data_IF_951143828531
#
_entry.id   IF_951143828531
#
_cell.length_a   1.000
_cell.length_b   1.000
_cell.length_c   1.000
_cell.angle_alpha   90.00
_cell.angle_beta   90.00
_cell.angle_gamma   90.00
#
_symmetry.space_group_name_H-M   'P 1'
#
loop_
_entity.id
_entity.type
_entity.pdbx_description
1 polymer ?
#
# COMPACT_ATOMS: atom_id res chain seq x y z
N UNK A 1 15.00 42.57 18.21
CA UNK A 1 14.84 42.21 19.32
C UNK A 1 14.65 40.49 19.35
N UNK A 2 15.11 39.50 19.42
CA UNK A 2 14.51 38.44 19.24
C UNK A 2 13.95 38.11 20.89
N UNK A 3 12.60 37.39 20.78
CA UNK A 3 12.30 37.26 22.38
C UNK A 3 13.60 36.40 22.89
N UNK A 4 14.09 36.44 23.97
CA UNK A 4 14.50 35.10 24.50
C UNK A 4 13.67 34.77 25.38
N UNK A 5 13.64 33.42 24.36
CA UNK A 5 12.35 32.07 25.09
C UNK A 5 13.59 31.97 26.32
N UNK A 6 12.56 31.76 27.27
CA UNK A 6 13.27 31.23 28.82
C UNK A 6 13.65 29.75 28.59
N UNK A 7 14.91 29.62 28.73
CA UNK A 7 15.45 28.19 29.16
C UNK A 7 14.49 27.14 29.77
N UNK A 8 13.96 25.93 29.90
CA UNK A 8 12.88 25.19 30.45
C UNK A 8 13.86 23.85 30.83
N UNK A 9 13.67 23.84 32.19
CA UNK A 9 14.45 23.10 33.46
C UNK A 9 13.41 21.73 32.71
N UNK A 10 14.27 20.62 32.64
CA UNK A 10 14.18 19.29 32.08
C UNK A 10 14.94 18.36 33.75
N UNK A 11 13.91 16.88 33.89
CA UNK A 11 14.75 16.24 34.76
C UNK A 11 15.94 15.18 33.73
N UNK A 12 16.79 14.78 34.53
CA UNK A 12 17.87 13.51 34.01
C UNK A 12 16.97 13.17 33.15
N UNK A 13 15.60 12.31 33.59
CA UNK A 13 14.78 10.80 32.92
C UNK A 13 14.29 11.65 31.25
N UNK A 14 13.70 12.75 31.47
CA UNK A 14 13.68 13.58 30.59
C UNK A 14 14.27 13.80 29.39
N UNK A 15 15.33 14.56 29.80
CA UNK A 15 16.19 14.96 29.19
C UNK A 15 17.15 14.03 28.44
N UNK A 16 17.00 12.87 28.76
CA UNK A 16 17.26 11.64 27.93
C UNK A 16 16.76 11.27 27.05
N UNK A 17 14.86 10.99 27.14
CA UNK A 17 14.14 10.92 26.15
C UNK A 17 13.96 11.60 25.11
N UNK A 18 14.31 13.01 25.20
CA UNK A 18 14.66 14.39 24.24
C UNK A 18 15.44 13.96 23.73
N UNK A 19 16.29 13.95 23.83
CA UNK A 19 17.83 13.99 23.23
C UNK A 19 18.33 12.63 22.41
N UNK A 20 17.95 11.61 22.92
CA UNK A 20 18.42 9.98 22.94
C UNK A 20 17.85 10.07 21.14
N UNK A 21 16.65 9.71 21.06
CA UNK A 21 16.09 9.73 19.50
C UNK A 21 16.87 10.48 18.77
N UNK A 22 17.50 12.09 18.81
CA UNK A 22 18.36 12.10 17.91
C UNK A 22 18.28 13.73 16.96
N UNK A 23 16.62 13.80 16.79
CA UNK A 23 16.56 14.58 16.04
C UNK A 23 15.49 15.71 16.64
N UNK A 24 15.63 16.33 17.51
CA UNK A 24 15.12 17.50 18.21
C UNK A 24 13.83 18.40 17.36
N UNK A 25 12.83 18.04 17.50
CA UNK A 25 11.71 19.09 16.65
C UNK A 25 11.65 20.15 17.67
N UNK A 26 11.53 20.03 19.17
CA UNK A 26 11.10 20.57 19.90
C UNK A 26 11.73 21.90 20.85
N UNK A 27 13.67 21.12 20.71
CA UNK A 27 14.45 21.79 21.29
C UNK A 27 15.21 22.16 20.47
N UNK A 28 16.37 23.18 20.81
CA UNK A 28 17.76 22.95 19.84
C UNK A 28 19.18 22.53 20.55
N UNK A 29 19.16 23.47 21.61
CA UNK A 29 20.12 23.68 22.87
C UNK A 29 20.00 23.28 24.18
N UNK A 30 21.14 22.56 24.95
CA UNK A 30 21.14 21.80 26.13
C UNK A 30 22.22 21.90 26.60
N UNK A 31 21.62 22.66 28.06
CA UNK A 31 23.06 22.38 28.85
C UNK A 31 22.86 21.52 29.72
N UNK A 32 23.73 20.65 29.95
CA UNK A 32 23.38 19.34 30.58
C UNK A 32 24.53 20.18 31.63
N UNK A 33 23.62 20.06 33.23
CA UNK A 33 24.35 20.86 34.63
C UNK A 33 24.72 19.33 35.68
N UNK A 34 26.00 19.31 35.72
CA UNK A 34 26.31 18.09 36.97
C UNK A 34 27.60 19.15 38.52
N UNK A 35 27.66 18.20 39.11
CA UNK A 35 27.90 18.20 40.42
C UNK A 35 29.15 17.93 40.44
N UNK A 36 30.16 18.39 40.44
CA UNK A 36 31.67 18.22 40.63
C UNK A 36 31.87 18.55 42.03
N UNK A 37 32.49 17.01 42.64
CA UNK A 37 33.03 17.86 44.36
C UNK A 37 33.93 18.19 44.42
N UNK A 38 34.72 18.25 43.14
CA UNK A 38 36.28 18.60 43.38
C UNK A 38 36.70 20.25 43.21
N UNK A 39 35.82 21.25 43.00
CA UNK A 39 36.15 22.59 42.38
C UNK A 39 34.67 23.38 43.05
N UNK A 40 35.60 24.95 43.36
CA UNK A 40 33.89 25.76 43.81
C UNK A 40 34.13 26.44 42.68
N UNK A 41 34.54 25.98 41.48
CA UNK A 41 34.42 26.80 40.62
C UNK A 41 33.45 26.16 39.61
N UNK A 42 33.06 26.69 39.14
CA UNK A 42 31.71 26.56 37.92
C UNK A 42 32.98 26.60 36.58
N UNK A 43 32.96 25.72 35.67
CA UNK A 43 33.50 25.14 34.56
C UNK A 43 32.32 24.66 32.93
N UNK A 44 32.35 25.82 32.23
CA UNK A 44 31.51 26.14 31.15
C UNK A 44 32.58 25.41 30.34
N UNK A 45 32.10 24.37 29.71
CA UNK A 45 32.55 23.76 28.72
C UNK A 45 31.43 23.93 27.03
N UNK A 46 31.65 24.54 26.20
CA UNK A 46 30.65 24.34 24.93
C UNK A 46 31.39 23.84 23.87
N UNK A 47 30.34 22.77 23.46
CA UNK A 47 30.46 21.73 22.58
C UNK A 47 29.68 22.14 20.89
N UNK A 48 30.02 22.28 19.95
CA UNK A 48 29.37 21.95 18.52
C UNK A 48 29.29 20.67 17.98
N UNK A 49 28.64 20.48 18.02
CA UNK A 49 27.95 18.72 17.28
C UNK A 49 27.20 19.44 15.87
N UNK A 50 28.51 18.77 15.00
CA UNK A 50 28.11 18.98 13.73
C UNK A 50 27.00 18.08 13.08
N UNK A 51 26.17 18.81 12.28
CA UNK A 51 24.78 17.98 12.00
C UNK A 51 24.95 16.77 10.65
N UNK A 52 26.35 16.22 10.59
CA UNK A 52 26.61 15.25 9.74
C UNK A 52 26.70 14.43 10.55
N UNK A 53 25.89 13.16 10.41
CA UNK A 53 25.83 11.43 11.01
C UNK A 53 26.31 10.92 12.52
N UNK A 54 25.64 12.79 12.92
CA UNK A 54 25.36 11.80 14.39
C UNK A 54 23.63 11.53 14.60
N UNK A 55 23.75 10.33 14.95
CA UNK A 55 22.41 10.02 16.12
C UNK A 55 22.82 10.98 16.91
N UNK A 56 21.49 11.09 17.77
CA UNK A 56 21.35 11.96 18.72
C UNK A 56 22.23 10.89 19.96
N UNK A 57 22.70 10.08 20.13
CA UNK A 57 23.95 9.21 20.94
C UNK A 57 24.93 9.87 20.76
N UNK A 58 25.70 9.87 19.09
CA UNK A 58 26.97 10.36 18.99
C UNK A 58 27.68 11.28 19.52
N UNK A 59 26.91 12.68 19.85
CA UNK A 59 27.83 13.52 20.72
C UNK A 59 27.76 13.00 22.37
N UNK A 60 27.01 12.22 22.38
CA UNK A 60 26.83 11.61 23.86
C UNK A 60 27.56 10.41 23.86
N UNK A 61 28.32 9.76 23.48
CA UNK A 61 29.19 8.33 22.93
C UNK A 61 30.20 8.37 22.24
N UNK A 62 30.89 9.73 21.22
CA UNK A 62 31.80 9.21 20.61
C UNK A 62 33.14 10.50 20.97
N UNK A 63 34.24 10.20 20.74
CA UNK A 63 35.04 10.84 21.42
C UNK A 63 36.43 11.47 19.97
N UNK A 64 36.09 10.87 18.88
CA UNK A 64 36.87 10.54 17.81
C UNK A 64 36.51 11.48 16.95
N UNK A 65 36.09 12.14 16.57
CA UNK A 65 35.93 13.14 15.68
C UNK A 65 35.52 14.59 16.46
N UNK A 66 35.79 14.82 17.67
CA UNK A 66 35.76 15.69 18.54
C UNK A 66 37.22 17.38 18.11
N UNK A 67 37.77 16.31 18.24
CA UNK A 67 39.67 16.96 17.75
C UNK A 67 39.95 16.73 16.31
N UNK A 68 39.53 17.83 15.79
CA UNK A 68 39.34 17.91 14.04
C UNK A 68 41.17 17.61 13.65
N UNK A 69 41.54 16.43 12.69
CA UNK A 69 42.47 15.88 12.29
C UNK A 69 41.93 16.44 10.68
N UNK A 70 42.12 17.71 10.14
CA UNK A 70 41.15 18.06 9.07
C UNK A 70 42.10 17.65 7.80
N UNK A 71 42.76 16.55 8.07
CA UNK A 71 44.26 15.65 7.08
C UNK A 71 44.19 14.54 6.46
N UNK A 72 42.95 14.01 7.03
CA UNK A 72 42.71 12.29 6.30
C UNK A 72 41.36 12.31 5.62
N UNK A 73 41.43 12.02 4.24
CA UNK A 73 40.53 11.46 3.56
C UNK A 73 39.76 9.95 4.04
N UNK A 74 38.79 10.21 4.00
CA UNK A 74 37.39 9.41 5.03
C UNK A 74 37.29 7.94 4.57
N UNK A 75 38.46 7.84 3.38
CA UNK A 75 38.09 6.86 2.45
C UNK A 75 39.78 5.78 2.93
N UNK A 76 40.76 6.53 3.15
CA UNK A 76 41.92 6.02 3.62
C UNK A 76 41.74 5.99 4.92
N UNK A 77 41.59 6.66 5.85
CA UNK A 77 41.38 6.28 7.23
C UNK A 77 40.83 4.85 7.79
N UNK A 78 39.95 4.32 6.99
CA UNK A 78 39.06 2.99 7.02
C UNK A 78 39.91 2.17 6.80
N UNK A 79 40.99 1.84 5.99
CA UNK A 79 41.88 1.00 5.65
C UNK A 79 43.30 0.76 6.14
N UNK A 80 43.43 1.68 6.85
CA UNK A 80 44.57 1.04 7.94
C UNK A 80 44.46 1.14 9.53
N UNK A 81 43.58 1.39 9.56
CA UNK A 81 42.91 1.49 11.54
C UNK A 81 41.52 1.78 11.39
N UNK A 82 41.21 -0.02 11.72
CA UNK A 82 39.57 -0.64 11.31
C UNK A 82 39.25 -0.24 13.40
N UNK A 83 40.12 -0.15 14.04
CA UNK A 83 39.58 0.20 15.33
C UNK A 83 39.37 1.43 15.93
N UNK A 84 39.53 3.05 15.29
CA UNK A 84 39.57 3.79 15.66
C UNK A 84 38.52 4.97 15.58
N UNK A 85 37.31 4.36 14.16
CA UNK A 85 36.23 5.02 14.20
C UNK A 85 35.07 4.11 13.71
N UNK A 86 35.24 2.94 14.66
CA UNK A 86 33.78 2.02 14.82
C UNK A 86 32.85 2.80 15.86
N UNK A 87 31.56 3.16 15.38
CA UNK A 87 30.54 2.98 15.92
C UNK A 87 29.94 1.85 17.53
N UNK A 88 30.71 2.64 18.56
CA UNK A 88 30.65 1.96 19.68
C UNK A 88 30.58 0.32 19.18
N UNK A 89 32.21 -0.02 18.41
CA UNK A 89 32.66 -1.48 19.18
C UNK A 89 33.46 -1.39 20.53
N UNK A 90 33.34 -2.88 21.19
CA UNK A 90 33.37 -2.73 22.71
C UNK A 90 34.70 -3.42 23.04
N UNK A 91 35.38 -3.55 22.12
CA UNK A 91 36.30 -4.97 22.71
C UNK A 91 37.77 -4.29 22.59
N UNK A 92 38.17 -3.01 22.28
CA UNK A 92 39.18 -1.90 21.74
C UNK A 92 39.80 -1.31 23.20
N UNK A 93 39.26 -1.37 24.25
CA UNK A 93 39.95 0.18 24.66
C UNK A 93 40.14 -0.68 26.47
N UNK A 94 40.92 -1.30 26.91
CA UNK A 94 40.93 -1.68 28.73
C UNK A 94 42.84 -0.98 28.77
N UNK A 95 43.91 -0.54 28.00
CA UNK A 95 44.79 -0.52 28.40
C UNK A 95 45.35 1.17 28.53
N UNK A 96 45.31 2.04 28.09
CA UNK A 96 45.95 3.02 27.74
C UNK A 96 44.55 4.34 27.99
N UNK A 97 44.47 5.55 28.96
CA UNK A 97 44.62 6.50 28.89
C UNK A 97 44.96 7.73 30.45
N UNK A 98 46.21 8.52 30.29
CA UNK A 98 45.68 9.38 31.08
C UNK A 98 44.83 10.61 31.02
N UNK A 99 44.42 11.42 32.03
CA UNK A 99 43.53 12.63 31.85
C UNK A 99 42.68 12.97 30.52
N UNK A 100 40.98 12.78 30.53
CA UNK A 100 40.44 13.44 29.64
C UNK A 100 39.05 12.74 29.85
N UNK A 101 37.95 13.68 29.32
CA UNK A 101 36.69 12.73 29.42
C UNK A 101 35.87 13.58 29.23
N UNK A 102 35.28 12.87 27.82
CA UNK A 102 33.64 13.62 27.56
C UNK A 102 32.85 12.15 27.14
N UNK A 103 31.60 11.87 27.65
CA UNK A 103 30.56 10.70 27.47
C UNK A 103 31.53 9.41 27.67
N UNK A 104 31.29 8.65 28.70
CA UNK A 104 31.91 7.37 28.54
C UNK A 104 30.46 6.80 28.97
N UNK A 105 30.40 5.45 27.73
CA UNK A 105 28.44 4.74 28.36
C UNK A 105 29.15 3.35 29.02
N UNK A 106 28.33 2.73 30.03
CA UNK A 106 28.72 1.78 30.32
C UNK A 106 27.46 0.70 29.86
N UNK A 107 27.58 -0.17 28.84
CA UNK A 107 26.70 -0.51 28.04
C UNK A 107 26.91 -1.85 28.87
N UNK A 108 25.20 -2.37 29.35
CA UNK A 108 24.95 -4.00 29.62
C UNK A 108 23.86 -4.39 28.89
N UNK A 109 24.18 -5.03 27.83
CA UNK A 109 23.55 -6.02 26.71
C UNK A 109 22.16 -5.02 26.41
N UNK A 110 22.43 -4.77 25.09
CA UNK A 110 21.48 -3.88 24.02
C UNK A 110 20.42 -3.14 24.38
N UNK A 111 20.44 -2.77 26.05
CA UNK A 111 19.23 -1.95 26.35
C UNK A 111 19.13 -0.24 26.34
N UNK A 112 18.29 0.23 26.49
CA UNK A 112 17.90 1.48 26.69
C UNK A 112 18.67 2.22 27.50
N UNK A 113 19.54 3.48 27.62
CA UNK A 113 20.40 4.48 28.33
C UNK A 113 19.92 4.38 29.77
N UNK A 114 19.76 3.52 30.57
CA UNK A 114 19.17 3.71 31.93
C UNK A 114 19.52 5.43 32.41
N UNK A 115 18.66 5.98 32.80
CA UNK A 115 18.50 7.29 33.01
C UNK A 115 19.96 7.14 34.51
N UNK A 116 19.89 5.93 35.35
CA UNK A 116 21.07 6.57 36.81
C UNK A 116 22.59 6.15 36.03
N UNK A 117 22.74 6.05 34.62
CA UNK A 117 24.29 5.79 34.58
C UNK A 117 24.47 7.38 33.52
N UNK A 118 24.08 7.90 33.10
CA UNK A 118 23.93 9.59 32.13
C UNK A 118 25.37 10.05 32.76
N UNK A 119 26.46 10.40 32.80
CA UNK A 119 27.30 11.25 32.85
C UNK A 119 28.24 11.94 31.93
N UNK A 120 28.53 13.01 32.34
CA UNK A 120 29.44 13.71 31.81
C UNK A 120 30.78 14.34 32.48
N UNK A 121 32.22 13.67 31.78
CA UNK A 121 33.37 13.94 32.14
C UNK A 121 33.21 12.79 33.65
N UNK A 122 32.09 11.46 33.69
CA UNK A 122 32.73 10.52 34.86
C UNK A 122 31.89 11.56 35.86
N UNK A 123 30.81 12.45 35.87
CA UNK A 123 30.08 13.09 36.76
C UNK A 123 28.36 12.87 36.20
N UNK A 124 27.46 12.74 37.44
CA UNK A 124 26.27 12.47 37.21
C UNK A 124 25.46 13.58 36.94
N UNK A 125 25.32 13.79 35.44
CA UNK A 125 24.21 15.04 35.22
C UNK A 125 23.01 14.93 36.55
N UNK A 126 22.65 16.20 37.06
CA UNK A 126 21.09 16.39 37.97
C UNK A 126 20.55 16.73 36.91
N UNK A 127 20.52 17.52 36.04
CA UNK A 127 19.78 18.35 34.96
C UNK A 127 20.09 18.81 33.74
N UNK A 128 19.08 19.22 32.98
CA UNK A 128 19.37 20.16 31.94
C UNK A 128 18.67 21.26 31.56
N UNK A 129 19.21 22.10 31.07
CA UNK A 129 18.26 22.97 30.36
C UNK A 129 18.00 23.29 28.81
N UNK A 130 16.67 23.51 28.45
CA UNK A 130 16.96 23.14 26.70
C UNK A 130 16.26 24.44 26.37
N UNK A 131 16.20 24.68 25.09
CA UNK A 131 15.84 25.75 24.53
C UNK A 131 14.88 25.42 23.32
N UNK A 132 13.33 25.74 23.70
CA UNK A 132 12.27 25.49 23.11
C UNK A 132 12.66 26.02 21.75
N UNK A 133 12.52 25.39 20.57
CA UNK A 133 12.16 25.93 19.31
C UNK A 133 10.90 25.93 18.64
N UNK A 134 10.77 26.41 17.39
CA UNK A 134 9.35 26.43 16.92
C UNK A 134 10.09 25.84 15.51
N UNK A 135 9.83 24.45 15.50
CA UNK A 135 9.89 23.81 13.76
C UNK A 135 9.06 25.00 12.72
N UNK A 136 9.74 25.08 11.33
CA UNK A 136 9.37 25.92 10.79
C UNK A 136 8.67 24.69 10.01
N UNK A 137 7.42 24.80 10.31
CA UNK A 137 6.34 23.94 9.03
C UNK A 137 6.57 24.55 7.30
N UNK A 138 6.98 23.85 7.01
CA UNK A 138 6.92 24.38 5.50
C UNK A 138 6.61 23.10 4.77
N UNK A 139 5.15 23.41 3.79
CA UNK A 139 5.22 22.46 2.71
C UNK A 139 6.22 22.33 1.24
N UNK A 140 7.04 21.34 1.25
CA UNK A 140 7.88 21.04 0.26
C UNK A 140 7.46 19.98 -1.01
N UNK A 141 6.95 20.74 -2.07
CA UNK A 141 6.85 19.85 -2.93
C UNK A 141 7.59 20.07 -4.32
N UNK A 142 7.72 18.93 -5.14
CA UNK A 142 8.28 19.24 -6.68
C UNK A 142 7.27 19.81 -7.73
N UNK A 143 7.47 21.21 -7.82
CA UNK A 143 6.55 22.04 -8.88
C UNK A 143 6.35 21.38 -10.30
N UNK A 144 7.35 20.70 -10.68
CA UNK A 144 7.18 20.20 -11.78
C UNK A 144 6.25 18.63 -11.81
N UNK A 145 6.76 18.00 -10.89
CA UNK A 145 5.58 16.71 -10.21
C UNK A 145 3.98 17.22 -10.28
N UNK A 146 4.24 18.13 -9.63
CA UNK A 146 2.70 18.65 -9.23
C UNK A 146 1.84 19.32 -10.27
N UNK A 147 2.70 19.89 -11.21
CA UNK A 147 1.81 20.21 -12.80
C UNK A 147 1.91 19.41 -13.52
N UNK A 148 2.85 17.96 -13.37
CA UNK A 148 2.26 16.99 -14.17
C UNK A 148 1.21 16.04 -13.77
N UNK A 149 0.92 16.14 -12.18
CA UNK A 149 -0.45 15.36 -11.89
C UNK A 149 -1.63 15.86 -11.88
N UNK A 150 -1.39 17.75 -11.84
CA UNK A 150 -2.62 18.61 -12.04
C UNK A 150 -2.98 18.01 -13.82
N UNK A 151 -2.21 18.35 -14.84
CA UNK A 151 -2.51 17.75 -16.04
C UNK A 151 -3.26 16.84 -15.97
N UNK A 152 -2.62 15.48 -15.51
CA UNK A 152 -3.17 14.30 -16.22
C UNK A 152 -4.43 13.78 -15.15
N UNK A 153 -4.88 14.80 -14.10
CA UNK A 153 -6.22 14.44 -13.56
C UNK A 153 -8.00 15.68 -14.04
N UNK A 154 -6.88 16.47 -14.67
CA UNK A 154 -7.78 17.36 -15.63
C UNK A 154 -8.02 16.23 -16.62
N UNK A 155 -6.99 15.65 -17.77
CA UNK A 155 -7.24 14.89 -18.83
C UNK A 155 -8.14 13.84 -18.25
N UNK A 156 -7.84 13.44 -17.19
CA UNK A 156 -8.75 12.25 -16.63
C UNK A 156 -10.55 12.80 -16.72
N UNK A 157 -10.54 13.81 -15.88
CA UNK A 157 -11.59 14.67 -15.46
C UNK A 157 -12.55 14.99 -16.82
N UNK A 158 -11.94 15.42 -18.00
CA UNK A 158 -12.26 15.85 -19.33
C UNK A 158 -12.77 14.69 -20.05
N UNK A 159 -11.56 13.46 -19.96
CA UNK A 159 -11.84 12.37 -20.90
C UNK A 159 -13.74 11.56 -19.96
N UNK A 160 -13.73 11.51 -18.72
CA UNK A 160 -14.54 10.69 -17.79
C UNK A 160 -15.81 11.47 -18.09
N UNK A 161 -15.96 13.16 -18.17
CA UNK A 161 -16.83 13.70 -18.95
C UNK A 161 -16.96 13.65 -19.96
N UNK A 162 -16.06 13.40 -21.12
CA UNK A 162 -16.36 13.35 -22.63
C UNK A 162 -17.23 11.78 -22.58
N UNK A 163 -16.85 10.97 -21.86
CA UNK A 163 -17.49 9.59 -22.46
C UNK A 163 -18.80 9.48 -21.53
N UNK A 164 -18.90 10.05 -20.92
CA UNK A 164 -20.23 10.55 -19.79
C UNK A 164 -21.47 11.13 -21.02
N UNK A 165 -20.47 11.88 -21.89
CA UNK A 165 -21.86 13.03 -22.65
C UNK A 165 -21.64 12.17 -24.03
N UNK A 166 -21.04 11.63 -24.49
CA UNK A 166 -21.29 10.42 -25.56
C UNK A 166 -21.57 8.97 -25.23
N UNK A 167 -21.95 8.65 -24.46
CA UNK A 167 -22.32 7.73 -24.13
C UNK A 167 -23.80 7.81 -23.57
N UNK A 168 -24.87 7.90 -24.33
CA UNK A 168 -26.68 7.82 -24.28
C UNK A 168 -26.78 6.23 -25.25
N UNK A 169 -26.12 5.52 -25.55
CA UNK A 169 -26.53 4.69 -26.16
C UNK A 169 -26.66 3.38 -25.07
N UNK A 170 -27.70 2.24 -25.41
CA UNK A 170 -28.19 1.16 -24.25
C UNK A 170 -26.11 0.10 -24.47
N UNK A 171 -25.85 0.33 -23.78
CA UNK A 171 -24.10 -0.75 -23.26
C UNK A 171 -24.54 -1.39 -22.96
N UNK A 172 -23.88 -2.53 -23.59
CA UNK A 172 -23.88 -3.94 -22.87
C UNK A 172 -22.78 -4.68 -21.59
N UNK A 173 -23.20 -3.85 -20.81
CA UNK A 173 -22.17 -3.85 -19.96
C UNK A 173 -22.29 -4.79 -18.59
N UNK A 174 -23.79 -5.34 -18.66
CA UNK A 174 -24.06 -6.57 -17.70
C UNK A 174 -24.57 -7.80 -18.35
N UNK A 175 -24.39 -8.84 -17.85
CA UNK A 175 -25.37 -9.97 -18.26
C UNK A 175 -26.81 -9.54 -18.65
N UNK A 176 -27.66 -8.97 -17.87
CA UNK A 176 -28.66 -8.55 -17.95
C UNK A 176 -29.13 -7.97 -18.84
N UNK A 177 -28.24 -6.75 -19.12
CA UNK A 177 -27.75 -5.93 -20.85
C UNK A 177 -27.53 -6.95 -21.81
N UNK A 178 -27.01 -8.21 -21.88
CA UNK A 178 -27.14 -8.92 -22.75
C UNK A 178 -28.17 -9.94 -22.76
N UNK A 179 -28.91 -10.30 -22.14
CA UNK A 179 -29.97 -10.93 -21.57
C UNK A 179 -31.34 -10.37 -22.33
N UNK A 180 -31.38 -9.07 -22.11
CA UNK A 180 -32.37 -7.65 -22.76
C UNK A 180 -31.80 -7.61 -24.18
N UNK A 181 -31.21 -7.66 -24.59
CA UNK A 181 -30.54 -7.32 -25.85
C UNK A 181 -30.83 -8.49 -27.04
N UNK A 182 -30.55 -9.82 -26.56
CA UNK A 182 -30.38 -11.12 -27.16
C UNK A 182 -32.64 -11.24 -26.80
N UNK A 183 -33.00 -11.28 -25.94
CA UNK A 183 -34.41 -11.19 -26.28
C UNK A 183 -35.22 -10.46 -26.42
N UNK A 184 -34.95 -9.11 -27.23
CA UNK A 184 -35.73 -8.54 -27.83
C UNK A 184 -35.15 -8.51 -29.40
N UNK A 185 -33.93 -8.91 -30.08
CA UNK A 185 -34.05 -9.39 -31.46
C UNK A 185 -33.14 -10.58 -31.33
N UNK A 186 -33.50 -12.04 -31.34
CA UNK A 186 -32.88 -13.32 -31.00
C UNK A 186 -31.85 -13.42 -32.46
N UNK A 187 -30.93 -13.83 -32.64
CA UNK A 187 -29.91 -13.66 -33.33
C UNK A 187 -30.30 -15.16 -34.36
N UNK A 188 -30.48 -15.37 -35.56
CA UNK A 188 -30.42 -16.61 -36.24
C UNK A 188 -29.57 -17.69 -36.05
N UNK A 189 -27.98 -17.46 -35.80
CA UNK A 189 -27.20 -17.85 -35.59
C UNK A 189 -26.90 -18.90 -34.95
N UNK A 190 -27.99 -18.80 -33.08
CA UNK A 190 -27.76 -19.62 -32.15
C UNK A 190 -28.92 -20.29 -32.26
N UNK A 191 -29.96 -20.31 -32.95
CA UNK A 191 -31.62 -20.72 -33.12
C UNK A 191 -31.06 -22.84 -32.25
N UNK A 192 -31.87 -22.96 -31.91
CA UNK A 192 -31.49 -24.46 -31.58
C UNK A 192 -30.87 -25.07 -30.76
N UNK A 193 -29.39 -24.59 -30.52
CA UNK A 193 -28.80 -24.54 -29.70
C UNK A 193 -28.46 -24.26 -28.45
N UNK A 194 -29.78 -24.79 -27.62
CA UNK A 194 -29.93 -24.49 -26.18
C UNK A 194 -28.83 -25.72 -25.34
N UNK A 195 -28.52 -24.70 -24.22
CA UNK A 195 -27.78 -25.05 -23.18
C UNK A 195 -26.37 -24.97 -24.00
N UNK A 196 -25.82 -24.40 -24.97
CA UNK A 196 -24.55 -24.89 -25.53
C UNK A 196 -23.54 -24.13 -24.90
N UNK A 197 -22.49 -24.47 -24.64
CA UNK A 197 -21.13 -24.19 -24.01
C UNK A 197 -20.16 -23.24 -24.77
N UNK A 198 -19.18 -22.58 -24.23
CA UNK A 198 -18.17 -22.26 -24.48
C UNK A 198 -17.77 -23.15 -25.75
N UNK A 199 -17.41 -24.12 -25.45
CA UNK A 199 -16.69 -24.98 -26.21
C UNK A 199 -17.38 -25.07 -27.79
N UNK A 200 -18.82 -25.41 -27.43
CA UNK A 200 -19.36 -25.64 -28.73
C UNK A 200 -19.72 -24.23 -29.30
N UNK A 201 -19.25 -23.31 -29.27
CA UNK A 201 -18.81 -22.43 -30.19
C UNK A 201 -17.72 -21.96 -30.89
N UNK A 202 -16.86 -22.82 -30.76
CA UNK A 202 -15.29 -22.35 -30.77
C UNK A 202 -15.19 -22.51 -32.77
N UNK A 203 -15.22 -23.46 -32.86
CA UNK A 203 -15.79 -24.04 -34.32
C UNK A 203 -16.54 -24.32 -35.16
N UNK A 204 -16.29 -23.26 -36.51
CA UNK A 204 -18.11 -23.64 -37.40
C UNK A 204 -18.27 -24.69 -38.39
N UNK A 205 -19.27 -25.00 -38.79
CA UNK A 205 -20.45 -24.42 -38.32
C UNK A 205 -20.72 -24.77 -36.38
N UNK A 206 -21.78 -24.23 -35.69
CA UNK A 206 -21.66 -24.98 -34.51
C UNK A 206 -23.25 -25.86 -34.33
N UNK A 207 -22.98 -26.52 -33.60
CA UNK A 207 -23.72 -27.77 -33.62
C UNK A 207 -24.66 -27.65 -32.71
N UNK A 208 -25.97 -28.02 -33.41
CA UNK A 208 -27.56 -27.76 -32.84
C UNK A 208 -28.06 -29.34 -32.04
N UNK A 209 -26.89 -30.34 -32.01
CA UNK A 209 -27.57 -31.40 -32.05
C UNK A 209 -27.97 -31.81 -30.29
N UNK A 210 -29.44 -32.03 -30.09
CA UNK A 210 -29.74 -32.06 -28.68
C UNK A 210 -29.05 -32.72 -27.76
N UNK A 211 -28.43 -32.86 -26.89
CA UNK A 211 -27.76 -33.36 -25.81
C UNK A 211 -28.59 -32.80 -24.28
N UNK A 212 -28.09 -33.89 -23.40
CA UNK A 212 -28.27 -33.99 -22.11
C UNK A 212 -27.20 -33.58 -21.69
N UNK A 213 -27.48 -32.38 -20.53
CA UNK A 213 -26.25 -31.42 -19.93
C UNK A 213 -26.42 -32.06 -18.57
N UNK A 214 -24.97 -32.73 -18.06
CA UNK A 214 -24.76 -33.23 -16.83
C UNK A 214 -23.65 -32.04 -16.77
N UNK A 215 -23.91 -30.95 -15.33
CA UNK A 215 -23.00 -30.48 -14.52
C UNK A 215 -21.66 -31.46 -13.93
N UNK A 216 -20.52 -30.77 -13.84
CA UNK A 216 -19.64 -31.36 -13.12
C UNK A 216 -19.84 -30.96 -11.56
N UNK A 217 -19.53 -31.71 -10.44
CA UNK A 217 -19.41 -30.83 -9.18
C UNK A 217 -18.09 -29.97 -9.59
N UNK A 218 -17.35 -30.42 -10.09
CA UNK A 218 -16.27 -28.77 -9.79
C UNK A 218 -16.88 -27.76 -11.22
N UNK A 219 -17.85 -27.76 -11.80
CA UNK A 219 -18.12 -26.69 -12.83
C UNK A 219 -19.56 -25.95 -11.69
N UNK A 220 -19.31 -26.49 -10.41
CA UNK A 220 -20.76 -26.13 -9.76
C UNK A 220 -20.04 -24.52 -8.89
N UNK A 221 -18.87 -25.04 -8.56
CA UNK A 221 -17.69 -24.00 -7.76
C UNK A 221 -18.26 -22.58 -8.93
N UNK A 222 -18.82 -21.85 -7.72
CA UNK A 222 -18.44 -20.61 -8.21
C UNK A 222 -16.95 -20.10 -8.77
N UNK A 223 -15.63 -20.47 -8.53
CA UNK A 223 -14.76 -20.27 -9.05
C UNK A 223 -14.64 -20.87 -10.77
N UNK A 224 -15.56 -21.33 -10.57
CA UNK A 224 -15.51 -21.83 -12.40
C UNK A 224 -16.07 -20.61 -13.51
N UNK A 225 -16.87 -19.66 -12.79
CA UNK A 225 -17.09 -18.63 -12.97
C UNK A 225 -15.76 -18.04 -13.89
N UNK A 226 -14.58 -17.99 -13.04
CA UNK A 226 -13.76 -17.00 -13.69
C UNK A 226 -12.58 -18.08 -14.44
N UNK A 227 -12.05 -17.47 -15.51
CA UNK A 227 -10.87 -18.49 -15.96
C UNK A 227 -9.85 -18.96 -15.18
N UNK A 228 -9.35 -20.00 -15.68
CA UNK A 228 -7.68 -20.01 -14.86
C UNK A 228 -6.99 -19.48 -14.89
N UNK A 229 -6.26 -18.68 -16.48
CA UNK A 229 -5.56 -17.30 -16.61
C UNK A 229 -6.23 -15.69 -15.58
N UNK A 230 -7.78 -16.23 -15.01
CA UNK A 230 -7.87 -14.56 -14.41
C UNK A 230 -7.27 -15.37 -12.75
N UNK A 231 -7.69 -16.56 -12.32
CA UNK A 231 -7.02 -16.56 -11.12
C UNK A 231 -5.52 -16.82 -11.03
N UNK A 232 -4.82 -17.64 -11.94
CA UNK A 232 -3.19 -17.20 -12.41
C UNK A 232 -2.90 -15.55 -12.35
N UNK A 233 -3.15 -14.99 -12.53
CA UNK A 233 -2.85 -13.43 -13.14
C UNK A 233 -3.28 -12.78 -11.92
N UNK A 234 -4.23 -13.03 -10.83
CA UNK A 234 -4.49 -12.40 -9.68
C UNK A 234 -3.93 -13.07 -8.62
N UNK A 235 -3.42 -13.84 -8.64
CA UNK A 235 -2.48 -14.80 -7.54
C UNK A 235 -0.93 -14.39 -7.60
N UNK A 236 -0.79 -15.13 -8.98
CA UNK A 236 0.54 -14.31 -9.11
C UNK A 236 1.13 -13.04 -8.78
N UNK A 237 -0.01 -11.99 -9.21
CA UNK A 237 0.77 -10.87 -9.03
C UNK A 237 0.29 -10.26 -7.45
N UNK A 238 -0.45 -10.86 -6.77
CA UNK A 238 -0.68 -10.60 -5.20
C UNK A 238 0.57 -11.36 -4.38
N UNK A 239 1.16 -12.45 -5.17
CA UNK A 239 2.25 -13.36 -4.27
C UNK A 239 3.24 -12.39 -4.53
N UNK A 240 3.19 -11.72 -6.18
CA UNK A 240 4.80 -10.88 -6.07
C UNK A 240 4.30 -9.84 -5.63
N UNK A 241 3.88 -9.10 -5.43
CA UNK A 241 3.00 -7.84 -4.46
C UNK A 241 3.67 -7.81 -2.67
N UNK A 242 3.23 -9.38 -2.52
CA UNK A 242 3.49 -10.07 -1.19
C UNK A 242 4.96 -10.18 -0.74
N UNK A 243 5.02 -11.39 -1.88
CA UNK A 243 7.12 -10.80 -1.86
C UNK A 243 7.89 -10.28 -1.40
N UNK A 244 7.66 -8.92 -2.44
CA UNK A 244 8.13 -8.03 -2.41
C UNK A 244 8.27 -6.72 -1.42
N UNK A 245 6.73 -6.86 -0.31
CA UNK A 245 6.91 -6.31 0.63
C UNK A 245 7.36 -7.26 1.74
N UNK A 246 7.88 -8.63 1.82
CA UNK A 246 8.37 -9.79 2.53
C UNK A 246 9.73 -9.09 2.39
N UNK A 247 10.40 -9.45 1.32
CA UNK A 247 11.44 -8.82 0.85
C UNK A 247 12.46 -7.83 1.35
N UNK A 248 11.14 -6.74 1.21
CA UNK A 248 11.46 -5.47 1.83
C UNK A 248 11.40 -4.93 3.61
N UNK A 249 10.49 -6.28 4.14
CA UNK A 249 10.45 -6.20 5.86
C UNK A 249 11.82 -6.79 6.14
N UNK A 250 12.20 -7.81 5.10
CA UNK A 250 13.45 -8.24 5.93
C UNK A 250 14.59 -7.35 5.90
N UNK A 251 14.83 -6.75 4.46
CA UNK A 251 15.83 -5.64 4.57
C UNK A 251 15.51 -4.55 5.42
N UNK A 252 14.46 -3.88 5.74
CA UNK A 252 14.65 -2.79 6.91
C UNK A 252 13.91 -3.18 8.22
N UNK A 253 13.94 -4.45 8.53
CA UNK A 253 13.49 -4.80 9.66
C UNK A 253 14.76 -5.15 10.82
N UNK A 254 15.02 -4.35 12.12
CA UNK A 254 16.14 -4.62 13.12
C UNK A 254 15.56 -5.45 14.12
N UNK A 255 15.54 -6.47 14.36
CA UNK A 255 15.56 -7.39 15.50
C UNK A 255 15.91 -6.99 16.93
N UNK A 256 16.35 -6.50 16.49
CA UNK A 256 17.35 -5.59 17.98
C UNK A 256 15.89 -4.75 19.00
N UNK A 257 15.36 -3.82 17.75
CA UNK A 257 14.87 -2.39 18.20
C UNK A 257 13.02 -3.08 18.35
N UNK A 258 12.76 -4.62 17.89
CA UNK A 258 11.35 -5.27 17.80
C UNK A 258 10.87 -3.71 16.86
N UNK A 259 9.06 -4.09 17.08
CA UNK A 259 7.98 -3.74 15.85
C UNK A 259 7.30 -2.64 16.86
N UNK A 260 7.29 -1.82 16.46
CA UNK A 260 6.73 -0.13 17.41
C UNK A 260 5.34 -0.28 16.71
N UNK A 261 4.16 -0.55 17.45
CA UNK A 261 3.14 -0.34 16.91
C UNK A 261 2.53 1.21 16.56
N UNK A 262 2.87 1.51 15.78
CA UNK A 262 2.71 3.23 15.31
C UNK A 262 2.45 3.21 13.99
N UNK A 263 1.29 3.35 13.46
CA UNK A 263 1.18 3.57 12.09
C UNK A 263 0.98 4.50 11.99
N UNK A 264 2.01 5.44 11.19
CA UNK A 264 2.18 7.10 10.95
C UNK A 264 3.37 7.74 11.72
N UNK A 265 4.25 7.03 11.85
CA UNK A 265 5.36 7.77 12.62
C UNK A 265 6.12 8.60 11.94
N UNK A 266 6.22 9.90 12.43
CA UNK A 266 6.74 11.32 12.02
C UNK A 266 8.42 10.94 11.19
N UNK A 267 8.24 11.30 9.95
CA UNK A 267 9.88 11.31 8.95
C UNK A 267 11.10 10.91 9.92
N UNK A 268 11.40 10.04 10.35
CA UNK A 268 12.56 10.48 11.24
C UNK A 268 13.88 10.04 10.33
N UNK A 269 15.21 10.82 10.84
CA UNK A 269 16.21 10.37 9.61
C UNK A 269 16.80 9.35 9.93
N UNK A 270 16.63 8.62 11.14
CA UNK A 270 16.54 7.11 11.40
C UNK A 270 16.08 6.01 9.68
N UNK A 271 14.66 6.20 9.90
CA UNK A 271 13.50 5.97 8.95
C UNK A 271 14.01 5.91 7.67
N UNK A 272 15.27 7.30 7.03
CA UNK A 272 15.69 7.28 5.61
C UNK A 272 17.04 6.40 5.26
N UNK A 273 16.49 5.09 4.95
CA UNK A 273 17.85 4.07 4.29
C UNK A 273 17.49 3.63 2.81
N UNK A 274 17.35 4.60 2.26
CA UNK A 274 18.01 4.74 0.65
C UNK A 274 18.01 5.80 -0.40
N UNK A 275 18.49 5.98 -0.85
CA UNK A 275 18.69 6.57 -2.03
C UNK A 275 18.67 8.12 -1.47
N UNK A 276 20.07 8.28 -1.01
CA UNK A 276 20.91 9.74 -0.72
C UNK A 276 21.62 10.24 -1.30
N UNK A 277 21.61 11.32 -1.66
CA UNK A 277 22.12 11.40 -2.96
C UNK A 277 21.36 11.70 -4.30
N UNK A 278 20.80 10.39 -4.62
CA UNK A 278 19.55 10.80 -6.01
C UNK A 278 18.71 12.09 -6.06
N UNK A 279 18.67 12.50 -7.20
CA UNK A 279 17.83 13.46 -7.95
C UNK A 279 16.52 13.38 -6.83
N UNK A 280 15.54 14.36 -6.53
CA UNK A 280 14.37 14.18 -5.53
C UNK A 280 13.40 13.59 -6.74
N UNK A 281 12.96 14.00 -7.76
CA UNK A 281 11.91 13.28 -9.02
C UNK A 281 12.10 12.05 -8.72
N UNK A 282 13.23 11.55 -9.39
CA UNK A 282 12.94 10.00 -8.84
C UNK A 282 12.29 9.06 -7.81
N UNK A 283 13.04 9.93 -6.91
CA UNK A 283 12.66 9.01 -5.26
C UNK A 283 11.52 9.45 -5.04
N UNK A 284 10.45 10.74 -5.33
CA UNK A 284 9.38 10.92 -5.57
C UNK A 284 8.36 10.12 -6.15
N UNK A 285 8.82 9.68 -7.60
CA UNK A 285 8.00 8.75 -8.21
C UNK A 285 8.80 7.28 -7.90
N UNK A 286 9.54 6.86 -7.59
CA UNK A 286 10.00 5.34 -6.88
C UNK A 286 8.96 5.13 -5.27
N UNK A 287 9.00 6.53 -4.84
CA UNK A 287 7.94 6.46 -3.64
C UNK A 287 6.55 5.71 -3.82
N UNK A 288 6.04 6.38 -4.96
CA UNK A 288 4.70 6.21 -5.17
C UNK A 288 4.50 4.70 -6.34
N UNK A 289 5.35 4.27 -7.01
CA UNK A 289 5.51 2.79 -7.60
C UNK A 289 4.61 1.98 -6.89
N UNK A 290 4.34 1.19 -5.78
CA UNK A 290 3.67 0.35 -5.23
C UNK A 290 1.85 1.10 -5.37
N UNK A 291 1.66 2.45 -5.26
CA UNK A 291 0.47 2.68 -6.11
C UNK A 291 0.33 2.46 -6.87
N UNK A 292 0.78 1.78 -8.29
CA UNK A 292 0.75 1.75 -9.70
C UNK A 292 0.65 0.45 -9.41
N UNK A 293 1.00 -0.65 -8.48
CA UNK A 293 0.82 -1.97 -8.35
C UNK A 293 -0.61 -2.47 -7.33
N UNK A 294 -0.91 -1.65 -6.69
CA UNK A 294 -1.75 -1.86 -5.54
C UNK A 294 -3.02 -1.76 -7.16
N UNK A 295 -2.73 -0.66 -7.65
CA UNK A 295 -4.21 -0.46 -8.51
C UNK A 295 -4.06 -1.69 -9.70
N UNK A 296 -3.15 -2.49 -10.25
CA UNK A 296 -3.46 -3.52 -11.05
C UNK A 296 -3.86 -4.70 -10.21
N UNK A 297 -3.67 -4.75 -8.90
CA UNK A 297 -4.10 -5.77 -8.21
C UNK A 297 -5.79 -5.39 -7.64
N UNK A 298 -5.83 -4.39 -7.70
CA UNK A 298 -7.42 -4.02 -7.20
C UNK A 298 -7.64 -4.22 -8.84
N UNK A 299 -7.59 -4.08 -9.97
CA UNK A 299 -8.12 -4.30 -11.37
C UNK A 299 -8.63 -5.72 -11.90
N UNK A 300 -7.21 -6.56 -11.33
CA UNK A 300 -7.10 -8.04 -11.47
C UNK A 300 -8.56 -8.85 -10.51
N UNK A 301 -8.45 -8.41 -9.40
CA UNK A 301 -9.06 -9.12 -8.13
C UNK A 301 -11.00 -8.49 -8.14
N UNK A 302 -11.01 -6.94 -9.08
CA UNK A 302 -12.38 -7.41 -9.39
C UNK A 302 -13.05 -7.52 -10.36
N UNK A 303 -11.71 -7.69 -11.29
CA UNK A 303 -12.01 -8.70 -13.05
C UNK A 303 -12.23 -10.09 -12.36
N UNK A 304 -11.86 -10.71 -11.23
CA UNK A 304 -12.04 -12.26 -10.92
C UNK A 304 -13.38 -12.37 -9.74
N UNK A 305 -13.73 -11.32 -8.76
CA UNK A 305 -14.76 -11.32 -8.15
C UNK A 305 -16.32 -10.68 -9.61
N UNK A 306 -15.53 -10.04 -10.10
CA UNK A 306 -16.80 -9.78 -11.26
C UNK A 306 -17.38 -11.27 -12.25
N UNK A 307 -16.91 -11.75 -12.17
CA UNK A 307 -16.86 -13.24 -13.42
C UNK A 307 -17.65 -14.15 -12.13
N UNK A 308 -16.81 -14.33 -11.17
CA UNK A 308 -18.08 -15.00 -10.20
C UNK A 308 -18.84 -14.56 -9.89
N UNK A 309 -19.29 -13.47 -9.86
CA UNK A 309 -20.55 -12.69 -9.01
C UNK A 309 -21.76 -13.16 -10.82
N UNK A 310 -21.12 -12.75 -11.53
CA UNK A 310 -22.00 -12.92 -13.00
C UNK A 310 -22.12 -14.19 -13.59
N UNK A 311 -21.01 -15.50 -12.97
CA UNK A 311 -21.43 -16.93 -13.33
C UNK A 311 -22.59 -16.91 -12.08
N UNK A 312 -22.78 -16.91 -10.84
CA UNK A 312 -23.68 -16.59 -9.62
C UNK A 312 -25.21 -16.02 -10.35
N UNK A 313 -25.17 -15.21 -11.03
CA UNK A 313 -26.32 -14.32 -11.25
C UNK A 313 -26.46 -15.06 -12.53
N UNK A 314 -25.84 -15.31 -13.40
CA UNK A 314 -26.87 -16.37 -14.68
C UNK A 314 -27.55 -17.71 -13.91
N UNK A 315 -27.01 -18.18 -13.17
CA UNK A 315 -27.53 -19.84 -12.67
C UNK A 315 -28.69 -19.21 -12.28
N UNK A 316 -28.74 -18.55 -11.28
CA UNK A 316 -29.95 -18.14 -10.56
C UNK A 316 -31.62 -17.97 -11.82
N UNK A 317 -31.12 -17.66 -13.03
CA UNK A 317 -32.07 -17.47 -14.06
C UNK A 317 -32.68 -19.07 -14.27
N UNK A 318 -31.83 -20.29 -13.83
CA UNK A 318 -32.38 -21.46 -13.86
C UNK A 318 -33.46 -21.63 -13.03
N UNK A 319 -33.36 -20.64 -11.52
CA UNK A 319 -34.64 -21.57 -10.67
C UNK A 319 -35.49 -20.48 -10.39
N UNK A 320 -35.18 -18.87 -10.66
CA UNK A 320 -36.28 -18.14 -10.20
C UNK A 320 -36.46 -17.43 -11.33
N UNK A 321 -37.81 -17.08 -11.53
CA UNK A 321 -38.23 -15.50 -12.23
C UNK A 321 -37.57 -14.13 -11.64
N UNK A 322 -36.50 -13.76 -12.70
CA UNK A 322 -36.06 -12.97 -12.21
C UNK A 322 -36.03 -11.28 -13.21
N UNK A 323 -36.04 -9.97 -12.73
CA UNK A 323 -36.24 -9.15 -13.86
C UNK A 323 -34.60 -8.91 -14.21
N UNK A 324 -34.19 -8.68 -15.40
CA UNK A 324 -32.64 -8.49 -15.64
C UNK A 324 -32.51 -7.65 -14.78
N UNK A 325 -31.18 -7.51 -14.38
CA UNK A 325 -30.69 -6.27 -13.95
C UNK A 325 -29.96 -5.49 -15.31
N UNK A 326 -30.07 -4.39 -15.50
CA UNK A 326 -29.87 -3.58 -16.70
C UNK A 326 -29.38 -2.48 -15.98
N UNK A 327 -28.38 -1.93 -17.37
CA UNK A 327 -27.84 -0.14 -16.96
C UNK A 327 -28.88 0.90 -17.37
N UNK A 328 -29.74 0.33 -18.06
CA UNK A 328 -31.05 0.99 -18.64
C UNK A 328 -32.35 0.52 -18.27
N UNK A 329 -32.90 0.96 -17.28
CA UNK A 329 -34.43 -0.11 -16.97
C UNK A 329 -35.07 0.37 -18.05
N UNK A 330 -36.06 -0.41 -18.05
CA UNK A 330 -37.48 -1.01 -18.83
C UNK A 330 -38.02 -1.69 -18.33
N UNK A 331 -39.65 -1.39 -18.45
CA UNK A 331 -40.60 -2.78 -17.62
C UNK A 331 -39.98 -3.18 -16.02
N UNK A 332 -40.18 -4.30 -15.96
CA UNK A 332 -39.60 -5.17 -14.59
C UNK A 332 -38.33 -5.26 -14.03
N UNK A 333 -37.06 -4.83 -15.48
CA UNK A 333 -36.33 -4.73 -15.18
C UNK A 333 -35.69 -4.07 -14.08
N UNK A 334 -34.28 -4.29 -13.37
CA UNK A 334 -33.61 -3.68 -12.34
C UNK A 334 -32.20 -3.07 -12.92
N UNK A 335 -32.81 -1.49 -12.64
CA UNK A 335 -31.67 -0.72 -12.81
C UNK A 335 -30.55 -0.81 -11.93
N UNK A 336 -29.31 -0.85 -12.29
CA UNK A 336 -27.95 -1.21 -11.85
C UNK A 336 -27.42 -0.06 -12.54
N UNK A 337 -26.42 0.51 -11.77
CA UNK A 337 -25.37 1.52 -12.01
C UNK A 337 -24.68 1.17 -12.93
N UNK A 338 -23.85 2.29 -13.66
CA UNK A 338 -22.79 1.82 -14.71
C UNK A 338 -21.64 0.87 -14.35
N UNK A 339 -21.57 0.24 -13.08
CA UNK A 339 -20.69 -0.66 -12.51
C UNK A 339 -21.14 -2.08 -12.74
N UNK A 340 -20.40 -3.19 -13.47
CA UNK A 340 -20.80 -4.37 -13.24
C UNK A 340 -21.07 -5.05 -12.65
N UNK A 341 -20.04 -4.78 -11.22
CA UNK A 341 -20.11 -5.58 -10.45
C UNK A 341 -21.38 -4.87 -9.11
N UNK A 342 -22.00 -5.84 -8.53
CA UNK A 342 -23.05 -5.09 -7.78
C UNK A 342 -22.34 -4.34 -6.23
N UNK A 343 -22.90 -3.36 -5.91
CA UNK A 343 -22.22 -2.58 -4.59
C UNK A 343 -21.86 -3.11 -3.32
N UNK A 344 -22.86 -4.34 -3.05
CA UNK A 344 -22.20 -5.29 -1.70
C UNK A 344 -20.90 -5.88 -2.20
N UNK A 345 -20.13 -6.34 -3.55
CA UNK A 345 -18.77 -6.01 -3.81
C UNK A 345 -18.32 -4.85 -3.70
N UNK A 346 -18.51 -3.79 -4.56
CA UNK A 346 -17.76 -2.91 -5.14
C UNK A 346 -17.59 -1.69 -3.70
N UNK A 347 -18.32 -1.83 -3.14
CA UNK A 347 -18.00 -0.62 -1.91
C UNK A 347 -16.76 -1.54 -0.85
N UNK A 348 -16.84 -2.62 -0.58
CA UNK A 348 -15.81 -3.38 0.38
C UNK A 348 -14.44 -3.57 -0.80
N UNK A 349 -14.46 -3.73 -2.12
CA UNK A 349 -13.27 -3.83 -2.55
C UNK A 349 -12.46 -2.44 -3.03
N UNK A 350 -13.32 -1.58 -2.88
CA UNK A 350 -13.08 -0.16 -3.45
C UNK A 350 -12.28 0.28 -1.69
N UNK A 351 -13.23 0.02 -0.86
CA UNK A 351 -12.69 0.51 0.75
C UNK A 351 -11.15 -0.54 0.73
N UNK A 352 -11.14 -1.73 0.80
CA UNK A 352 -10.07 -2.40 0.68
C UNK A 352 -8.80 -1.98 -0.24
N UNK A 353 -9.12 -1.28 -1.18
CA UNK A 353 -8.26 -0.88 -1.85
C UNK A 353 -7.77 0.60 -1.43
N UNK A 354 -8.74 1.23 -1.16
CA UNK A 354 -8.05 2.28 -0.47
C UNK A 354 -7.67 2.31 0.70
N UNK A 355 -7.43 1.73 1.32
CA UNK A 355 -6.70 1.22 3.13
C UNK A 355 -5.52 0.86 2.39
N UNK A 356 -5.21 -0.51 1.58
CA UNK A 356 -4.31 -0.76 0.95
C UNK A 356 -2.88 0.46 0.55
N UNK A 357 -4.01 1.20 -0.79
CA UNK A 357 -3.15 2.73 -0.93
C UNK A 357 -2.50 3.09 0.31
N UNK A 358 -3.58 3.20 1.23
CA UNK A 358 -3.10 4.30 2.42
C UNK A 358 -1.78 3.55 3.12
N UNK A 359 -1.62 2.00 3.41
CA UNK A 359 -0.99 1.54 4.18
C UNK A 359 0.68 1.63 3.55
N UNK A 360 0.31 1.62 1.85
CA UNK A 360 1.49 1.85 0.67
C UNK A 360 2.47 2.67 1.58
N UNK A 361 1.51 3.87 1.66
CA UNK A 361 2.06 5.30 1.94
C UNK A 361 2.42 5.68 2.45
N UNK A 362 2.27 4.57 4.16
CA UNK A 362 3.20 4.93 5.21
C UNK A 362 4.29 3.45 5.37
N UNK A 363 4.15 2.73 4.58
CA UNK A 363 5.38 1.84 4.34
C UNK A 363 6.50 2.21 3.66
N UNK A 364 6.42 3.04 2.83
CA UNK A 364 7.40 3.53 1.68
C UNK A 364 6.80 4.74 1.26
N UNK A 365 7.71 5.57 1.95
CA UNK A 365 7.70 7.19 1.76
C UNK A 365 8.86 8.20 1.33
N UNK A 366 8.85 9.37 0.55
CA UNK A 366 9.44 10.23 -0.08
C UNK A 366 9.89 11.20 1.52
N UNK A 367 11.28 11.17 2.21
CA UNK A 367 11.80 11.70 2.86
C UNK A 367 12.90 12.72 2.96
N UNK A 368 12.93 14.19 3.59
CA UNK A 368 13.36 15.30 3.24
C UNK A 368 14.01 15.92 4.53
N UNK A 369 15.00 15.84 5.08
CA UNK A 369 15.81 16.38 6.14
C UNK A 369 16.37 17.44 6.20
N UNK A 370 16.05 18.40 6.51
CA UNK A 370 17.23 19.88 6.63
C UNK A 370 17.90 20.30 7.64
N UNK A 371 19.01 20.83 7.75
CA UNK A 371 19.24 21.56 8.78
C UNK A 371 19.52 22.96 8.74
N UNK A 372 19.26 23.23 10.40
CA UNK A 372 19.25 24.68 10.22
C UNK A 372 20.31 25.42 10.65
N UNK A 373 21.00 25.95 11.08
CA UNK A 373 21.98 27.20 11.47
C UNK A 373 21.13 28.09 11.65
N UNK A 374 21.14 28.30 13.30
CA UNK A 374 20.97 29.34 14.01
C UNK A 374 21.88 30.33 14.07
N UNK A 375 23.05 30.13 13.53
CA UNK A 375 24.31 31.13 14.40
C UNK A 375 24.41 32.62 13.55
N UNK A 376 23.68 33.08 12.81
CA UNK A 376 23.75 33.98 11.92
C UNK A 376 23.31 35.53 12.65
N UNK A 377 23.95 36.37 12.57
CA UNK A 377 24.37 37.48 13.40
C UNK A 377 23.27 38.43 13.57
N UNK A 378 22.23 38.41 12.42
CA UNK A 378 21.03 38.63 11.96
C UNK A 378 19.48 37.85 12.30
N UNK A 379 19.68 36.72 13.23
CA UNK A 379 18.57 35.81 13.28
C UNK A 379 17.90 35.27 12.72
N UNK A 380 18.38 35.45 11.17
CA UNK A 380 17.85 34.69 10.15
C UNK A 380 18.24 33.13 9.89
N UNK A 381 18.00 32.15 9.41
CA UNK A 381 17.66 30.97 9.62
C UNK A 381 18.48 30.77 8.18
N UNK A 382 19.30 29.89 8.60
CA UNK A 382 20.56 29.79 7.27
C UNK A 382 19.47 28.44 7.00
N UNK A 383 19.36 27.65 6.05
CA UNK A 383 19.74 26.36 5.34
C UNK A 383 20.55 26.11 5.30
N UNK A 384 20.89 24.84 5.90
CA UNK A 384 22.19 24.00 5.80
C UNK A 384 21.92 23.21 4.75
N UNK A 385 22.70 22.27 3.90
CA UNK A 385 22.55 21.11 3.06
C UNK A 385 21.86 20.02 3.67
N UNK A 386 20.66 19.78 3.57
CA UNK A 386 19.89 18.48 3.89
C UNK A 386 20.42 17.44 3.06
N UNK A 387 19.22 16.77 3.22
CA UNK A 387 19.53 15.31 2.32
C UNK A 387 17.80 15.00 1.93
N UNK A 388 17.77 13.78 0.63
CA UNK A 388 16.20 13.93 0.79
C UNK A 388 16.14 12.19 0.50
N UNK A 389 15.87 11.18 0.76
CA UNK A 389 15.53 9.89 0.47
C UNK A 389 14.66 9.20 0.33
N UNK A 390 14.56 7.76 0.84
CA UNK A 390 13.84 7.04 1.00
C UNK A 390 12.86 6.53 2.19
N UNK A 391 12.03 6.84 2.78
CA UNK A 391 11.57 6.52 4.10
C UNK A 391 10.75 5.01 4.13
N UNK A 392 11.21 4.25 5.17
CA UNK A 392 10.35 2.78 5.64
C UNK A 392 10.03 2.57 6.67
N UNK A 393 8.79 2.28 7.07
CA UNK A 393 7.95 1.67 8.30
C UNK A 393 7.84 0.11 8.34
N UNK A 394 8.95 -0.45 8.90
CA UNK A 394 8.51 -1.87 9.28
C UNK A 394 7.02 -2.35 9.81
N UNK A 395 6.47 -1.61 11.03
CA UNK A 395 5.09 -1.68 11.07
C UNK A 395 4.35 -1.71 9.91
N UNK A 396 4.10 -0.18 9.57
CA UNK A 396 3.24 -0.14 8.30
C UNK A 396 3.83 -1.66 7.21
N UNK A 397 4.34 -2.01 6.53
CA UNK A 397 5.11 -2.84 6.02
C UNK A 397 4.25 -4.35 5.95
N UNK A 398 4.58 -4.71 7.75
CA UNK A 398 3.93 -6.06 8.30
C UNK A 398 2.61 -5.55 8.34
N UNK A 399 1.81 -4.60 8.74
CA UNK A 399 0.36 -4.46 8.33
C UNK A 399 0.08 -5.08 7.24
N UNK A 400 0.57 -4.06 6.52
CA UNK A 400 0.61 -4.28 4.63
C UNK A 400 0.55 -5.68 4.08
N UNK A 401 1.64 -6.18 4.75
CA UNK A 401 1.36 -7.63 4.17
C UNK A 401 0.19 -8.60 4.81
N UNK A 402 -0.29 -8.44 5.89
CA UNK A 402 -1.53 -8.99 6.64
C UNK A 402 -2.59 -8.42 5.65
N UNK A 403 -2.74 -7.32 5.03
CA UNK A 403 -4.18 -6.91 4.82
C UNK A 403 -3.52 -7.05 3.08
N UNK A 404 -2.65 -7.62 2.90
CA UNK A 404 -2.98 -7.98 1.32
C UNK A 404 -3.16 -9.64 1.32
N UNK A 405 -3.44 -9.93 2.52
CA UNK A 405 -3.99 -11.61 2.24
C UNK A 405 -5.21 -11.61 2.35
N UNK A 406 -6.31 -10.92 2.92
CA UNK A 406 -7.24 -10.77 3.16
C UNK A 406 -8.08 -10.87 2.17
N UNK A 407 -8.32 -9.96 0.88
CA UNK A 407 -9.05 -9.95 -0.16
C UNK A 407 -9.22 -11.41 -0.85
N UNK A 408 -7.66 -12.17 -0.72
CA UNK A 408 -7.49 -13.24 -1.70
C UNK A 408 -8.10 -14.34 -0.81
N UNK A 409 -8.20 -14.24 0.31
CA UNK A 409 -8.63 -15.54 0.82
C UNK A 409 -10.44 -15.26 1.04
N UNK A 410 -11.06 -14.21 0.96
CA UNK A 410 -12.22 -14.11 1.09
C UNK A 410 -12.87 -14.41 -0.32
N UNK A 411 -11.55 -14.10 -1.39
CA UNK A 411 -12.31 -14.42 -2.72
C UNK A 411 -11.96 -15.96 -3.03
N UNK A 412 -11.16 -16.65 -2.37
CA UNK A 412 -11.40 -18.45 -2.89
C UNK A 412 -12.24 -18.76 -1.49
N UNK A 413 -12.38 -18.19 -0.49
CA UNK A 413 -13.49 -19.09 0.17
C UNK A 413 -14.89 -18.60 -0.58
N UNK A 414 -15.07 -17.39 -0.72
CA UNK A 414 -16.19 -17.32 -1.66
C UNK A 414 -16.64 -18.18 -3.06
N UNK A 415 -15.60 -18.37 -4.12
CA UNK A 415 -15.38 -19.47 -5.01
C UNK A 415 -15.53 -20.62 -4.53
N UNK A 416 -15.17 -21.02 -3.25
CA UNK A 416 -15.59 -22.25 -3.07
C UNK A 416 -17.30 -22.52 -3.05
N UNK A 417 -18.00 -21.61 -2.74
CA UNK A 417 -19.39 -22.03 -2.52
C UNK A 417 -19.68 -22.59 -3.62
N UNK A 418 -21.00 -23.33 -3.90
CA UNK A 418 -21.58 -23.82 -5.35
C UNK A 418 -22.79 -22.54 -5.56
N UNK A 419 -22.79 -22.34 -7.25
CA UNK A 419 -24.16 -22.31 -7.61
C UNK A 419 -24.75 -23.39 -7.99
N UNK A 420 -26.19 -22.95 -7.95
CA UNK A 420 -27.03 -23.69 -7.80
C UNK A 420 -27.20 -24.66 -9.52
N UNK A 421 -27.46 -25.69 -9.57
CA UNK A 421 -27.31 -26.36 -10.89
C UNK A 421 -28.42 -26.31 -11.63
N UNK A 422 -28.17 -26.15 -12.99
CA UNK A 422 -29.36 -25.69 -13.64
C UNK A 422 -29.31 -25.21 -15.64
N UNK A 423 -28.46 -24.96 -15.25
CA UNK A 423 -27.67 -23.72 -16.89
C UNK A 423 -26.15 -23.84 -16.86
N UNK A 424 -26.00 -23.94 -18.34
CA UNK A 424 -24.23 -24.08 -18.56
C UNK A 424 -24.09 -22.81 -18.01
N UNK A 425 -22.74 -22.67 -17.37
CA UNK A 425 -21.53 -21.73 -17.12
C UNK A 425 -21.48 -20.77 -18.31
N UNK A 426 -22.18 -19.22 -18.53
CA UNK A 426 -22.21 -18.77 -19.78
C UNK A 426 -20.36 -17.92 -20.02
N UNK A 427 -19.78 -18.25 -19.22
CA UNK A 427 -18.60 -17.48 -19.09
C UNK A 427 -18.29 -16.52 -19.74
N UNK A 428 -19.24 -15.46 -20.09
CA UNK A 428 -19.55 -14.12 -20.73
C UNK A 428 -19.33 -14.35 -22.34
N UNK A 429 -19.84 -15.44 -22.77
CA UNK A 429 -19.70 -15.52 -23.96
C UNK A 429 -20.62 -15.57 -24.86
N UNK A 430 -21.02 -14.30 -25.45
CA UNK A 430 -22.23 -14.01 -26.33
C UNK A 430 -23.11 -15.00 -26.86
N UNK A 431 -22.36 -15.95 -27.59
CA UNK A 431 -22.79 -17.08 -28.30
C UNK A 431 -23.70 -17.51 -27.35
N UNK A 432 -23.12 -17.81 -26.22
CA UNK A 432 -23.97 -18.82 -24.94
C UNK A 432 -25.15 -18.45 -24.81
N UNK A 433 -25.04 -16.97 -24.36
CA UNK A 433 -25.87 -16.21 -24.01
C UNK A 433 -27.15 -16.03 -25.10
N UNK A 434 -27.05 -15.55 -26.01
CA UNK A 434 -27.54 -15.45 -26.90
C UNK A 434 -28.35 -17.01 -27.02
N UNK A 435 -28.08 -18.15 -27.29
CA UNK A 435 -28.50 -19.63 -27.70
C UNK A 435 -29.29 -19.58 -26.46
N UNK A 436 -29.42 -19.05 -25.28
CA UNK A 436 -30.70 -19.13 -24.81
C UNK A 436 -31.52 -18.05 -24.72
N UNK A 437 -31.78 -17.22 -25.66
CA UNK A 437 -32.52 -15.98 -25.40
C UNK A 437 -33.17 -16.27 -26.86
N UNK A 438 -33.94 -17.64 -26.74
CA UNK A 438 -34.89 -18.57 -27.99
C UNK A 438 -36.17 -18.23 -27.02
N UNK A 439 -37.29 -17.14 -27.21
CA UNK A 439 -38.55 -17.00 -26.27
C UNK A 439 -39.39 -18.02 -27.45
N UNK A 440 -40.85 -18.27 -26.84
CA UNK A 440 -41.55 -18.73 -27.80
C UNK A 440 -42.70 -17.84 -28.09
N UNK A 441 -42.99 -17.92 -29.57
CA UNK A 441 -43.54 -17.08 -29.95
C UNK A 441 -44.79 -16.24 -29.85
N UNK A 442 -45.42 -16.67 -28.53
CA UNK A 442 -46.59 -15.98 -28.00
C UNK A 442 -46.24 -15.01 -26.62
N UNK A 443 -44.69 -15.35 -26.79
CA UNK A 443 -44.48 -14.34 -25.86
C UNK A 443 -44.03 -12.87 -26.04
N UNK A 444 -44.98 -12.21 -25.62
CA UNK A 444 -44.68 -10.74 -26.20
C UNK A 444 -43.75 -9.92 -25.16
N UNK A 445 -42.83 -9.34 -26.06
CA UNK A 445 -41.97 -8.53 -24.83
C UNK A 445 -40.81 -9.08 -24.26
N UNK A 446 -40.46 -10.32 -24.02
CA UNK A 446 -39.72 -11.18 -22.91
C UNK A 446 -38.51 -10.38 -22.17
N UNK A 447 -37.99 -9.43 -22.96
CA UNK A 447 -37.34 -8.57 -22.75
C UNK A 447 -37.44 -7.61 -21.75
N UNK A 448 -38.82 -7.32 -21.51
CA UNK A 448 -39.41 -6.39 -20.67
C UNK A 448 -39.75 -6.95 -19.00
N UNK A 449 -40.14 -8.51 -19.09
CA UNK A 449 -40.46 -9.26 -18.09
C UNK A 449 -39.59 -9.63 -17.34
N UNK A 450 -39.85 -10.40 -16.06
CA UNK A 450 -39.37 -11.01 -15.59
C UNK A 450 -38.50 -12.40 -16.12
N UNK A 451 -37.78 -13.00 -16.36
CA UNK A 451 -37.31 -13.99 -16.82
C UNK A 451 -36.78 -15.36 -16.03
N UNK A 452 -37.04 -16.29 -16.62
CA UNK A 452 -36.35 -17.72 -16.29
C UNK A 452 -36.21 -18.43 -17.04
N UNK A 453 -35.13 -18.99 -17.22
CA UNK A 453 -34.36 -20.06 -18.24
C UNK A 453 -35.13 -21.51 -18.14
N UNK A 454 -35.94 -21.88 -18.53
CA UNK A 454 -37.09 -22.95 -18.49
C UNK A 454 -35.87 -24.00 -19.22
N UNK A 455 -36.30 -25.11 -19.13
CA UNK A 455 -35.76 -26.37 -19.58
C UNK A 455 -36.87 -26.66 -20.73
N UNK A 456 -36.33 -26.70 -22.35
CA UNK A 456 -36.86 -27.27 -23.18
C UNK A 456 -37.56 -28.42 -23.46
N UNK A 457 -38.44 -29.01 -22.91
CA UNK A 457 -39.01 -30.32 -23.30
C UNK A 457 -39.35 -30.74 -24.27
N UNK A 458 -38.17 -31.26 -25.35
CA UNK A 458 -38.51 -31.81 -26.66
C UNK A 458 -39.15 -33.12 -26.58
N UNK A 459 -40.60 -33.65 -26.61
CA UNK A 459 -41.04 -34.70 -26.71
C UNK A 459 -39.88 -35.27 -27.54
N UNK A 460 -39.43 -36.77 -27.27
CA UNK A 460 -38.52 -37.60 -27.84
C UNK A 460 -39.82 -38.55 -28.75
N UNK A 461 -40.32 -37.87 -30.07
CA UNK A 461 -41.02 -38.23 -30.89
C UNK A 461 -39.97 -40.13 -30.88
N UNK A 462 -40.49 -40.91 -30.40
CA UNK A 462 -39.92 -42.20 -30.62
C UNK A 462 -39.41 -42.84 -32.24
N UNK A 463 -38.52 -42.83 -32.23
CA UNK A 463 -38.37 -43.91 -33.60
C UNK A 463 -39.09 -45.53 -33.20
N UNK A 464 -40.03 -45.08 -33.46
CA UNK A 464 -40.31 -46.59 -34.68
C UNK A 464 -39.02 -47.07 -34.41
N UNK A 465 -38.66 -48.27 -34.41
CA UNK A 465 -38.00 -49.36 -35.35
C UNK A 465 -39.04 -50.03 -35.86
N UNK A 466 -39.20 -50.01 -37.24
CA UNK A 466 -39.41 -50.73 -38.23
C UNK A 466 -38.37 -52.21 -38.36
#
# INVERSE_FOLDING_TARGET
MAKTKELVELTKEDCIKEYIPGHERKYRNVIAVSNCARSNSSIVWIYYAPPTNATGSTWMCTFGALFGTYDLDPVRAYEETPARLAPCDINVTLERVVDWSLGLYAVKNNSVISPETWTVGSHPISKCFVEPVDPPCALRYSKGVFIVVVIANLVKVLVMAMTMYQHKRPALVTVGDALASFLEDPGPTTQGICLGKKEDFVDRPWNAEPRMYVISKEESLRSSGASWSQWVATSGMLAITGLSATILFAIVYDPKSGLEWSLGSPVQPSSIKAGRGLATSPLIILANMPQLVFSIDYMLLNRLITSMAGSREWSLFAHQRKGLRTSVQKGAQRSTYWLQLPLKFSIPLAVASAFLHYLASQSLYFGSVQYYDYYDVDGKRKVLEGYTGLGYSPTAIHVLMVALLVPMVAAVMWGWQRNKLGIPPSGFNSAVISAACHPPAEEEDPHLKSVQCEEVTVPVVGREYA
#
